data_IF_236431066628
#
_entry.id   IF_236431066628
#
_cell.length_a   1.000
_cell.length_b   1.000
_cell.length_c   1.000
_cell.angle_alpha   90.00
_cell.angle_beta   90.00
_cell.angle_gamma   90.00
#
_symmetry.space_group_name_H-M   'P 1'
#
loop_
_entity.id
_entity.type
_entity.pdbx_description
1 polymer ?
#
# COMPACT_ATOMS: atom_id res chain seq x y z
N UNK A 1 5.94 20.43 -35.95
CA UNK A 1 5.22 20.43 -34.39
C UNK A 1 6.37 19.76 -33.26
N UNK A 2 6.80 20.59 -32.34
CA UNK A 2 7.43 19.70 -31.20
C UNK A 2 6.90 18.84 -30.17
N UNK A 3 7.28 17.91 -30.24
CA UNK A 3 6.33 17.09 -29.17
C UNK A 3 7.17 18.01 -27.34
N UNK A 4 5.98 18.48 -27.22
CA UNK A 4 5.81 19.01 -25.54
C UNK A 4 6.20 17.53 -24.49
N UNK A 5 7.91 17.49 -23.97
CA UNK A 5 8.00 16.74 -23.33
C UNK A 5 7.44 17.31 -21.90
N UNK A 6 6.30 16.28 -21.34
CA UNK A 6 5.38 16.26 -20.13
C UNK A 6 6.15 17.20 -19.14
N UNK A 7 6.26 17.28 -17.92
CA UNK A 7 6.75 18.24 -17.10
C UNK A 7 6.93 16.81 -16.02
N UNK A 8 8.32 16.98 -15.90
CA UNK A 8 8.95 15.80 -14.70
C UNK A 8 7.98 15.67 -13.38
N UNK A 9 7.96 14.42 -13.01
CA UNK A 9 6.52 13.94 -12.28
C UNK A 9 7.02 14.89 -11.11
N UNK A 10 5.98 15.36 -9.97
CA UNK A 10 6.02 16.23 -8.93
C UNK A 10 7.34 15.36 -7.94
N UNK A 11 8.14 16.53 -6.90
CA UNK A 11 8.93 15.74 -6.07
C UNK A 11 8.37 15.53 -4.68
N UNK A 12 8.69 14.62 -3.94
CA UNK A 12 8.26 14.47 -2.79
C UNK A 12 8.14 15.49 -2.07
N UNK A 13 8.79 16.48 -1.83
CA UNK A 13 8.77 17.79 -1.30
C UNK A 13 7.63 18.32 -1.74
N UNK A 14 7.18 19.18 -2.76
CA UNK A 14 6.41 19.82 -3.55
C UNK A 14 4.99 18.86 -3.17
N UNK A 15 4.91 17.57 -3.21
CA UNK A 15 3.61 16.78 -3.01
C UNK A 15 3.09 17.20 -1.13
N UNK A 16 4.32 17.02 -0.61
CA UNK A 16 3.80 17.59 1.01
C UNK A 16 3.20 18.71 1.27
N UNK A 17 4.06 19.89 0.21
CA UNK A 17 3.93 21.08 0.31
C UNK A 17 2.33 21.44 0.23
N UNK A 18 2.01 20.54 -1.10
CA UNK A 18 0.32 20.44 -1.84
C UNK A 18 -0.47 20.09 -0.23
N UNK A 19 -0.30 19.43 0.49
CA UNK A 19 -1.13 19.21 1.74
C UNK A 19 -0.93 19.43 2.60
N UNK A 20 -0.36 20.33 3.50
CA UNK A 20 0.34 21.01 4.41
C UNK A 20 1.01 20.15 5.57
N UNK A 21 1.02 20.36 6.75
CA UNK A 21 1.75 19.36 7.99
C UNK A 21 2.69 18.59 7.63
N UNK A 22 3.97 18.79 6.85
CA UNK A 22 5.18 17.83 6.47
C UNK A 22 3.89 16.62 5.51
N UNK A 23 3.30 16.73 4.47
CA UNK A 23 2.70 16.05 4.10
C UNK A 23 1.48 14.77 4.73
N UNK A 24 1.46 14.81 5.84
CA UNK A 24 1.00 14.27 7.24
C UNK A 24 -0.38 14.02 7.08
N UNK A 25 -1.59 13.18 6.78
CA UNK A 25 -2.76 13.39 7.07
C UNK A 25 -3.55 12.62 8.08
N UNK A 26 -4.29 12.96 8.78
CA UNK A 26 -5.16 12.02 9.93
C UNK A 26 -5.93 10.99 9.40
N UNK A 27 -5.95 9.66 9.91
CA UNK A 27 -7.00 8.36 9.43
C UNK A 27 -8.22 8.07 10.73
N UNK A 28 -9.48 8.02 10.49
CA UNK A 28 -9.98 7.76 11.77
C UNK A 28 -10.73 6.08 10.91
N UNK A 29 -9.89 5.11 11.79
CA UNK A 29 -10.09 4.14 10.91
C UNK A 29 -11.12 3.02 12.29
N UNK A 30 -12.39 2.31 11.69
CA UNK A 30 -13.43 1.83 12.52
C UNK A 30 -12.96 0.80 12.58
N UNK A 31 -12.96 0.09 13.71
CA UNK A 31 -11.96 -1.29 14.17
C UNK A 31 -13.78 -2.17 14.27
N UNK A 32 -13.93 -3.43 14.91
CA UNK A 32 -15.37 -4.10 15.34
C UNK A 32 -15.35 -3.53 16.63
N UNK A 33 -14.34 -3.21 17.34
CA UNK A 33 -14.58 -2.85 18.84
C UNK A 33 -14.55 -1.50 19.25
N UNK A 34 -14.26 -0.88 18.16
CA UNK A 34 -14.40 0.77 18.19
C UNK A 34 -13.66 1.50 17.05
N UNK A 35 -12.79 2.75 17.59
CA UNK A 35 -12.11 3.53 16.49
C UNK A 35 -10.71 3.96 17.12
N UNK A 36 -9.70 3.81 15.92
CA UNK A 36 -8.83 3.91 16.40
C UNK A 36 -8.10 5.20 15.13
N UNK A 37 -7.07 6.33 15.76
CA UNK A 37 -6.42 7.00 15.07
C UNK A 37 -5.39 7.20 14.56
N UNK A 38 -4.94 6.98 13.62
CA UNK A 38 -3.34 7.12 13.25
C UNK A 38 -3.04 8.01 11.84
N UNK A 39 -1.61 8.82 12.21
CA UNK A 39 -0.99 9.41 11.34
C UNK A 39 -0.46 8.73 9.45
N UNK A 40 -0.69 9.09 9.05
CA UNK A 40 -0.31 8.63 7.74
C UNK A 40 0.55 9.55 6.66
N UNK A 41 1.11 9.11 6.26
CA UNK A 41 2.25 9.42 4.65
C UNK A 41 1.09 9.47 4.20
N UNK A 42 0.46 10.96 3.68
CA UNK A 42 -0.15 11.41 2.53
C UNK A 42 0.10 11.53 1.58
N UNK A 43 1.74 11.99 1.37
CA UNK A 43 2.42 11.98 -0.05
C UNK A 43 2.26 10.84 -0.91
N UNK A 44 1.63 9.59 -0.32
CA UNK A 44 1.59 8.42 -0.86
C UNK A 44 0.34 8.51 -1.66
N UNK A 45 -0.91 9.22 -1.36
CA UNK A 45 -1.96 9.23 -2.05
C UNK A 45 -1.80 10.18 -3.19
N UNK A 46 -1.02 10.73 -3.52
CA UNK A 46 -0.60 11.57 -4.21
C UNK A 46 0.36 11.60 -5.69
N UNK A 47 1.42 10.05 -5.04
CA UNK A 47 1.84 9.21 -6.38
C UNK A 47 1.17 9.11 -7.48
N UNK A 48 1.33 8.84 -8.59
CA UNK A 48 0.93 9.02 -10.02
C UNK A 48 0.79 7.33 -9.90
N UNK A 49 1.27 6.40 -9.40
CA UNK A 49 0.74 5.14 -9.04
C UNK A 49 0.32 4.62 -8.16
N UNK A 50 -0.22 5.32 -6.96
CA UNK A 50 -0.86 5.35 -5.82
C UNK A 50 -1.67 4.25 -5.50
N UNK A 51 -2.75 3.98 -6.53
CA UNK A 51 -3.64 2.91 -6.87
C UNK A 51 -3.09 2.11 -6.56
N UNK A 52 -1.93 1.56 -7.54
CA UNK A 52 -1.21 0.11 -7.95
C UNK A 52 -0.44 -0.22 -6.70
N UNK A 53 0.14 0.75 -5.61
CA UNK A 53 1.44 0.61 -5.02
C UNK A 53 1.32 0.58 -3.64
N UNK A 54 -0.37 1.17 -2.74
CA UNK A 54 -0.47 1.67 -1.91
C UNK A 54 -0.30 0.73 -0.77
N UNK A 55 -0.97 -0.51 -1.04
CA UNK A 55 -1.02 -1.92 -0.45
C UNK A 55 0.03 -2.53 -0.05
N UNK A 56 1.32 -2.54 -0.85
CA UNK A 56 2.47 -2.76 -0.75
C UNK A 56 3.05 -2.50 0.74
N UNK A 57 2.73 -1.20 1.06
CA UNK A 57 3.24 -0.57 2.59
C UNK A 57 2.74 -1.62 3.53
N UNK A 58 1.52 -2.15 3.45
CA UNK A 58 0.87 -2.79 4.17
C UNK A 58 0.57 -4.25 4.27
N UNK A 59 1.73 -4.82 3.60
CA UNK A 59 1.30 -6.25 3.10
C UNK A 59 2.57 -7.03 4.41
N UNK A 60 3.16 -6.33 4.99
CA UNK A 60 4.43 -6.81 6.25
C UNK A 60 4.03 -5.57 7.38
N UNK A 61 4.56 -5.64 8.64
CA UNK A 61 4.63 -5.15 9.51
C UNK A 61 5.77 -3.66 9.60
N UNK A 62 6.83 -4.19 9.29
CA UNK A 62 7.73 -3.30 9.08
C UNK A 62 7.38 -2.17 8.21
N UNK A 63 7.64 -2.89 6.89
CA UNK A 63 6.86 -1.55 5.91
C UNK A 63 5.56 -0.77 6.49
N UNK A 64 4.67 -0.88 7.07
CA UNK A 64 3.73 -0.42 7.69
C UNK A 64 4.09 0.72 8.89
N UNK A 65 4.80 0.80 9.45
CA UNK A 65 5.91 1.69 10.18
C UNK A 65 6.33 2.33 9.71
N UNK A 66 6.62 2.06 8.43
CA UNK A 66 7.44 3.41 7.52
C UNK A 66 6.37 4.69 7.15
N UNK A 67 5.38 4.16 7.05
CA UNK A 67 4.26 5.32 6.15
C UNK A 67 3.38 5.22 7.57
N UNK A 68 2.83 4.86 8.88
CA UNK A 68 1.92 4.83 9.17
C UNK A 68 2.13 4.47 10.87
N UNK A 69 1.42 5.99 11.70
CA UNK A 69 1.61 5.48 13.27
C UNK A 69 0.00 5.96 13.90
N UNK A 70 -0.16 4.95 15.13
CA UNK A 70 -0.93 4.57 15.63
C UNK A 70 -1.05 5.91 16.48
N UNK A 71 -2.27 6.79 16.80
CA UNK A 71 -1.64 8.30 17.79
C UNK A 71 -3.25 7.40 18.64
N UNK A 72 -4.51 7.14 18.57
CA UNK A 72 -5.26 6.29 19.48
C UNK A 72 -6.37 6.18 19.21
N UNK A 73 -6.77 4.63 20.48
CA UNK A 73 -7.82 3.69 20.27
C UNK A 73 -8.67 4.27 20.99
N UNK A 74 -9.93 3.87 20.85
CA UNK A 74 -10.94 3.54 22.10
C UNK A 74 -12.15 2.80 21.67
N UNK A 75 -12.65 2.48 22.63
CA UNK A 75 -13.54 0.94 22.48
C UNK A 75 -14.75 2.48 22.23
N UNK A 76 -16.17 1.79 21.53
CA UNK A 76 -17.50 2.16 21.22
C UNK A 76 -18.16 0.74 21.08
N UNK A 77 -19.62 1.05 21.89
CA UNK A 77 -20.12 0.21 21.76
C UNK A 77 -21.19 0.19 20.63
N UNK A 78 -21.75 1.35 20.26
CA UNK A 78 -22.90 1.49 18.83
C UNK A 78 -21.92 2.53 18.22
N UNK A 79 -21.24 1.91 17.63
CA UNK A 79 -20.49 3.04 16.44
C UNK A 79 -21.76 3.51 15.84
N UNK A 80 -22.37 3.29 15.09
CA UNK A 80 -24.09 3.89 14.48
C UNK A 80 -24.58 5.26 15.42
N UNK A 81 -24.51 5.52 17.12
CA UNK A 81 -24.99 6.34 17.64
C UNK A 81 -24.04 7.12 17.67
N UNK A 82 -22.35 7.05 17.62
CA UNK A 82 -21.26 7.97 16.98
C UNK A 82 -21.11 8.37 16.01
N UNK A 83 -21.77 8.05 15.13
CA UNK A 83 -21.40 8.71 13.84
C UNK A 83 -23.12 8.75 13.37
N UNK A 84 -23.71 9.86 13.37
CA UNK A 84 -25.27 9.85 12.93
C UNK A 84 -25.63 10.75 12.51
N UNK A 85 -26.45 10.82 11.39
CA UNK A 85 -26.69 11.97 10.55
C UNK A 85 -27.77 12.99 11.01
N UNK A 86 -28.12 12.31 12.43
CA UNK A 86 -29.32 13.50 13.06
C UNK A 86 -28.40 13.71 14.31
N UNK A 87 -27.97 12.80 15.17
CA UNK A 87 -27.18 13.61 16.13
C UNK A 87 -26.12 13.96 15.91
N UNK A 88 -25.00 14.07 15.04
CA UNK A 88 -23.77 14.37 14.57
C UNK A 88 -22.40 13.29 15.14
N UNK A 89 -21.62 13.53 15.82
CA UNK A 89 -20.64 12.98 15.78
C UNK A 89 -20.80 13.06 17.78
N UNK A 90 -20.38 11.85 18.14
CA UNK A 90 -20.62 11.80 19.91
C UNK A 90 -19.59 12.88 20.46
N UNK A 91 -19.84 13.15 22.14
CA UNK A 91 -19.03 13.73 22.35
C UNK A 91 -17.78 13.18 22.63
N UNK A 92 -17.55 11.95 22.78
CA UNK A 92 -16.35 11.06 22.94
C UNK A 92 -15.58 11.17 21.84
N UNK A 93 -16.32 10.56 20.72
CA UNK A 93 -15.39 10.62 19.32
C UNK A 93 -14.86 12.10 18.98
N UNK A 94 -15.79 13.02 19.04
CA UNK A 94 -15.42 14.64 18.75
C UNK A 94 -14.38 14.73 19.63
N UNK A 95 -13.86 14.45 21.10
CA UNK A 95 -12.74 14.86 21.71
C UNK A 95 -11.60 14.19 21.39
N UNK A 96 -11.78 12.99 21.03
CA UNK A 96 -11.09 12.01 20.35
C UNK A 96 -10.54 13.00 19.21
N UNK A 97 -11.12 13.24 18.04
CA UNK A 97 -11.02 13.56 16.72
C UNK A 97 -10.22 15.31 16.89
N UNK A 98 -10.89 15.74 17.74
CA UNK A 98 -10.39 16.89 18.12
C UNK A 98 -8.92 17.35 18.86
N UNK A 99 -8.66 16.52 19.56
CA UNK A 99 -7.26 15.95 20.10
C UNK A 99 -6.15 15.71 19.21
N UNK A 100 -6.15 14.98 18.23
CA UNK A 100 -5.50 14.83 16.83
C UNK A 100 -5.81 15.27 15.33
N UNK A 101 -6.57 16.22 15.28
CA UNK A 101 -7.03 16.82 14.37
C UNK A 101 -6.98 18.05 13.94
N UNK A 102 -5.42 18.90 14.10
CA UNK A 102 -5.97 20.21 14.14
C UNK A 102 -6.10 20.83 13.29
N UNK A 103 -5.74 21.87 12.96
CA UNK A 103 -6.40 22.50 12.03
C UNK A 103 -5.63 22.95 10.72
N UNK A 104 -6.02 22.59 9.77
CA UNK A 104 -5.02 22.27 8.58
C UNK A 104 -4.91 21.22 8.09
N UNK A 105 -5.32 19.86 9.35
CA UNK A 105 -4.59 18.54 9.30
C UNK A 105 -6.39 17.71 7.96
N UNK A 106 -5.92 17.50 7.21
CA UNK A 106 -7.40 16.34 7.03
C UNK A 106 -7.64 15.41 7.41
N UNK A 107 -8.43 14.62 7.35
CA UNK A 107 -9.19 13.71 7.77
C UNK A 107 -9.66 12.37 7.00
N UNK A 108 -8.87 11.39 6.72
CA UNK A 108 -9.69 10.34 6.35
C UNK A 108 -10.64 9.35 7.02
N UNK A 109 -11.48 9.28 5.99
CA UNK A 109 -12.59 8.08 6.63
C UNK A 109 -12.70 7.16 5.63
N UNK A 110 -13.25 6.07 6.06
CA UNK A 110 -13.55 5.01 5.23
C UNK A 110 -15.19 4.97 4.16
N UNK A 111 -15.97 5.75 4.53
CA UNK A 111 -17.07 5.68 4.30
C UNK A 111 -17.67 7.51 3.86
N UNK A 112 -18.23 8.24 2.87
CA UNK A 112 -18.88 9.35 2.52
C UNK A 112 -19.58 9.64 3.58
N UNK A 113 -20.36 9.10 4.17
CA UNK A 113 -21.43 9.27 5.24
C UNK A 113 -20.83 9.97 6.67
N UNK A 114 -19.48 9.33 6.65
CA UNK A 114 -18.86 9.71 7.86
C UNK A 114 -18.37 10.91 7.02
N UNK A 115 -17.65 11.25 6.23
CA UNK A 115 -16.87 12.43 5.95
C UNK A 115 -18.05 13.62 5.55
N UNK A 116 -19.43 13.40 5.72
CA UNK A 116 -20.32 14.24 5.55
C UNK A 116 -21.06 14.92 6.90
N UNK A 117 -21.53 13.83 7.74
CA UNK A 117 -21.39 14.10 9.38
C UNK A 117 -20.22 14.77 10.04
N UNK A 118 -18.57 13.97 9.60
CA UNK A 118 -17.86 15.04 10.53
C UNK A 118 -17.35 16.29 10.09
N UNK A 119 -17.80 16.58 8.38
CA UNK A 119 -17.40 17.77 8.35
C UNK A 119 -18.65 18.80 8.76
N UNK A 120 -19.91 18.56 8.65
CA UNK A 120 -20.72 19.36 9.53
C UNK A 120 -20.89 19.38 10.37
N UNK A 121 -20.54 18.57 11.50
CA UNK A 121 -20.84 18.31 13.14
C UNK A 121 -19.23 19.22 13.53
N UNK A 122 -18.08 18.92 12.67
CA UNK A 122 -16.54 19.30 13.71
C UNK A 122 -15.92 20.44 12.67
N UNK A 123 -16.26 20.37 11.28
CA UNK A 123 -15.50 21.51 10.14
C UNK A 123 -14.82 20.67 10.26
N UNK A 124 -14.06 19.64 10.03
CA UNK A 124 -12.91 18.90 10.04
C UNK A 124 -12.72 18.06 8.35
N UNK A 125 -12.22 19.06 7.80
CA UNK A 125 -12.11 18.72 5.76
C UNK A 125 -11.77 17.17 6.15
N UNK A 126 -12.35 16.62 5.21
CA UNK A 126 -12.51 15.07 5.46
C UNK A 126 -12.14 14.43 3.71
N UNK A 127 -11.51 13.38 3.62
CA UNK A 127 -11.23 12.81 2.30
C UNK A 127 -11.60 11.67 2.39
N UNK A 128 -11.86 10.79 1.25
CA UNK A 128 -12.82 9.66 1.42
C UNK A 128 -12.59 9.20 -0.56
N UNK A 129 -11.46 9.07 -1.10
CA UNK A 129 -11.46 8.24 -2.11
C UNK A 129 -10.47 7.02 -2.40
N UNK A 130 -10.68 6.84 -3.60
CA UNK A 130 -10.60 5.35 -4.06
C UNK A 130 -8.78 4.68 -3.35
N UNK A 131 -7.73 5.88 -3.60
CA UNK A 131 -6.41 5.99 -3.02
C UNK A 131 -6.78 5.46 -1.47
N UNK A 132 -7.79 6.15 -1.24
CA UNK A 132 -7.94 5.80 0.13
C UNK A 132 -8.10 5.06 0.77
N UNK A 133 -8.91 3.84 0.00
CA UNK A 133 -9.72 2.73 -0.10
C UNK A 133 -8.66 1.66 0.02
N UNK A 134 -7.45 1.66 -0.57
CA UNK A 134 -6.57 1.28 -0.79
C UNK A 134 -5.42 0.90 1.04
N UNK A 135 -5.31 2.17 1.18
CA UNK A 135 -5.03 2.46 2.90
C UNK A 135 -6.00 1.68 3.78
N UNK A 136 -7.26 2.11 3.73
CA UNK A 136 -8.29 1.17 4.52
C UNK A 136 -7.99 -0.45 4.64
N UNK A 137 -8.38 -0.89 3.11
CA UNK A 137 -7.88 -2.17 3.19
C UNK A 137 -6.34 -2.62 3.95
N UNK A 138 -5.00 -1.81 3.36
CA UNK A 138 -4.14 -1.85 4.23
C UNK A 138 -4.08 -1.97 5.50
N UNK A 139 -4.56 -1.07 6.42
CA UNK A 139 -4.68 -1.27 8.20
C UNK A 139 -5.95 -2.35 8.22
N UNK A 140 -6.89 -2.89 7.66
CA UNK A 140 -7.94 -3.91 7.58
C UNK A 140 -6.46 -4.91 8.21
N UNK A 141 -5.42 -5.50 7.05
CA UNK A 141 -4.78 -6.14 7.11
C UNK A 141 -3.82 -6.20 8.28
N UNK A 142 -3.21 -5.48 8.68
CA UNK A 142 -2.20 -5.00 9.75
C UNK A 142 -2.60 -4.53 11.27
N UNK A 143 -4.10 -4.81 11.18
CA UNK A 143 -4.59 -4.28 12.25
C UNK A 143 -4.40 -4.78 13.54
N UNK A 144 -4.06 -6.09 13.67
CA UNK A 144 -3.79 -7.08 14.52
C UNK A 144 -2.16 -6.54 15.49
N UNK A 145 -1.53 -5.79 14.36
CA UNK A 145 -0.43 -5.53 15.02
C UNK A 145 -0.33 -3.97 15.13
N UNK A 146 -1.06 -3.10 14.84
CA UNK A 146 -1.41 -1.89 14.95
C UNK A 146 -1.87 -1.34 15.85
N UNK A 147 -3.31 -2.24 16.41
CA UNK A 147 -3.95 -2.24 17.41
C UNK A 147 -4.21 -3.51 17.96
N UNK A 148 -3.22 -3.64 18.85
CA UNK A 148 -3.09 -4.78 19.36
C UNK A 148 -4.46 -5.17 21.05
N UNK A 149 -4.90 -4.01 21.08
CA UNK A 149 -6.05 -4.02 22.00
C UNK A 149 -7.66 -4.82 21.84
N UNK A 150 -7.68 -4.31 20.40
CA UNK A 150 -8.67 -5.14 19.34
C UNK A 150 -8.43 -6.41 19.22
N UNK A 151 -9.17 -7.14 19.99
CA UNK A 151 -9.30 -8.15 20.07
C UNK A 151 -10.16 -9.28 19.17
N UNK A 152 -11.76 -8.60 18.41
CA UNK A 152 -12.64 -9.17 17.87
C UNK A 152 -12.07 -9.23 16.51
N UNK A 153 -12.33 -10.14 15.63
CA UNK A 153 -12.43 -10.32 14.12
C UNK A 153 -13.11 -9.57 12.81
N UNK A 154 -12.43 -8.86 12.35
CA UNK A 154 -13.39 -8.55 11.13
C UNK A 154 -14.27 -8.81 10.86
N UNK A 155 -15.45 -8.53 10.16
CA UNK A 155 -16.18 -9.50 9.49
C UNK A 155 -16.00 -10.23 8.04
N UNK A 156 -17.05 -11.18 7.29
CA UNK A 156 -16.40 -12.22 6.22
C UNK A 156 -16.30 -11.09 5.34
N UNK A 157 -17.21 -10.47 5.18
CA UNK A 157 -17.70 -9.15 4.12
C UNK A 157 -16.41 -8.71 4.30
N UNK A 158 -15.94 -8.18 5.10
CA UNK A 158 -14.40 -7.19 5.40
C UNK A 158 -13.02 -8.01 4.61
N UNK A 159 -13.95 -9.61 5.57
CA UNK A 159 -12.14 -9.61 4.79
C UNK A 159 -12.01 -10.20 3.40
N UNK A 160 -13.21 -10.74 2.82
CA UNK A 160 -13.20 -10.83 1.50
C UNK A 160 -13.18 -9.41 0.74
N UNK A 161 -13.11 -8.11 0.92
CA UNK A 161 -12.27 -6.38 0.13
C UNK A 161 -11.12 -7.06 0.04
N UNK A 162 -10.79 -7.27 -1.65
CA UNK A 162 -9.68 -7.32 -2.27
C UNK A 162 -9.35 -6.03 -2.47
N UNK A 163 -8.18 -5.58 -2.13
CA UNK A 163 -6.88 -4.57 -2.30
C UNK A 163 -7.09 -4.52 -4.26
N UNK A 164 -7.08 -3.80 -5.00
CA UNK A 164 -6.66 -3.64 -6.13
C UNK A 164 -5.60 -3.41 -6.98
N UNK A 165 -4.40 -2.57 -5.90
CA UNK A 165 -3.17 -2.98 -6.56
C UNK A 165 -2.68 -4.06 -6.14
N UNK A 166 -3.02 -4.65 -5.34
CA UNK A 166 -2.77 -6.11 -4.62
C UNK A 166 -2.97 -7.30 -6.24
N UNK A 167 -4.58 -7.11 -6.83
CA UNK A 167 -5.00 -7.73 -7.48
C UNK A 167 -4.24 -7.34 -9.09
N UNK A 168 -4.18 -6.16 -9.27
CA UNK A 168 -3.24 -5.36 -10.26
C UNK A 168 -1.88 -6.37 -10.51
N UNK A 169 -1.43 -6.06 -9.69
CA UNK A 169 0.07 -6.75 -9.69
C UNK A 169 0.18 -8.39 -9.65
N UNK A 170 -0.36 -9.23 -8.97
CA UNK A 170 -1.04 -10.41 -9.27
C UNK A 170 -1.49 -11.09 -10.49
N UNK A 171 -2.34 -9.82 -11.23
CA UNK A 171 -2.67 -10.13 -12.56
C UNK A 171 -1.69 -10.20 -13.74
N UNK A 172 -0.58 -8.98 -13.74
CA UNK A 172 0.57 -9.02 -14.24
C UNK A 172 1.25 -10.32 -14.21
N UNK A 173 1.08 -11.08 -13.37
CA UNK A 173 2.31 -12.17 -13.50
C UNK A 173 1.28 -13.66 -13.63
N UNK A 174 0.41 -13.21 -14.35
CA UNK A 174 -0.72 -14.21 -14.83
C UNK A 174 -1.35 -15.21 -13.45
N UNK A 175 -1.44 -14.84 -12.74
CA UNK A 175 -2.39 -15.29 -11.28
C UNK A 175 -3.67 -14.24 -10.77
N UNK A 176 -4.41 -15.42 -11.20
CA UNK A 176 -5.65 -15.23 -10.66
C UNK A 176 -6.11 -15.43 -9.38
N UNK A 177 -6.35 -14.13 -8.78
CA UNK A 177 -6.56 -14.77 -7.35
C UNK A 177 -8.41 -14.06 -6.84
N UNK A 178 -8.95 -14.83 -6.20
CA UNK A 178 -10.18 -14.86 -5.90
C UNK A 178 -10.11 -14.36 -4.34
N UNK A 179 -11.02 -13.31 -4.12
CA UNK A 179 -10.81 -12.43 -2.67
C UNK A 179 -10.41 -13.18 -0.81
N UNK A 180 -11.19 -14.89 -1.54
CA UNK A 180 -11.07 -15.84 -0.84
C UNK A 180 -10.08 -16.61 -0.71
N UNK A 181 -8.91 -16.70 -1.55
CA UNK A 181 -7.84 -16.59 -1.27
C UNK A 181 -6.67 -16.20 -0.87
N UNK A 182 -6.83 -14.93 -0.47
CA UNK A 182 -6.27 -14.01 0.01
C UNK A 182 -5.69 -14.16 1.39
N UNK A 183 -4.07 -14.52 1.30
CA UNK A 183 -3.85 -15.03 3.02
C UNK A 183 -2.69 -14.18 2.91
N UNK A 184 -2.23 -14.26 4.52
CA UNK A 184 -0.91 -13.63 4.92
C UNK A 184 0.66 -14.40 3.65
N UNK A 185 0.30 -15.20 3.65
CA UNK A 185 1.18 -16.23 2.56
C UNK A 185 1.52 -15.05 0.88
N UNK A 186 0.14 -15.17 0.68
CA UNK A 186 -0.03 -14.47 -0.53
C UNK A 186 0.49 -12.98 -0.58
N UNK A 187 -0.26 -12.37 0.05
CA UNK A 187 0.09 -11.12 0.08
C UNK A 187 1.96 -10.78 0.95
N UNK A 188 2.43 -12.13 1.04
CA UNK A 188 3.74 -12.15 1.47
C UNK A 188 4.69 -12.20 0.14
N UNK A 189 4.22 -13.43 -0.31
CA UNK A 189 4.31 -13.60 -2.13
C UNK A 189 4.92 -12.19 -2.62
N UNK A 190 3.19 -11.46 -2.90
CA UNK A 190 3.11 -10.15 -3.39
C UNK A 190 4.19 -9.46 -3.52
N UNK A 191 4.60 -8.94 -1.95
CA UNK A 191 5.24 -8.28 -1.10
C UNK A 191 6.70 -8.42 -2.24
N UNK A 192 7.36 -9.67 -2.19
CA UNK A 192 9.00 -10.02 -2.67
C UNK A 192 8.54 -9.47 -4.41
N UNK A 193 7.10 -10.18 -5.42
CA UNK A 193 7.21 -9.12 -6.12
C UNK A 193 7.36 -8.17 -6.61
N UNK A 194 6.79 -7.40 -5.83
CA UNK A 194 7.03 -5.94 -5.70
C UNK A 194 8.08 -5.32 -5.67
N UNK A 195 8.59 -5.66 -4.98
CA UNK A 195 10.33 -5.54 -4.53
C UNK A 195 11.36 -6.25 -5.59
N UNK A 196 11.29 -6.97 -6.49
CA UNK A 196 11.71 -7.62 -7.47
C UNK A 196 11.74 -6.40 -8.32
N UNK A 197 10.01 -6.27 -9.08
CA UNK A 197 9.70 -4.93 -10.06
C UNK A 197 10.69 -3.79 -9.70
N UNK A 198 10.85 -3.72 -8.41
CA UNK A 198 11.01 -2.41 -7.77
C UNK A 198 12.57 -1.89 -8.21
N UNK A 199 13.33 -3.49 -7.69
CA UNK A 199 14.51 -3.53 -8.18
C UNK A 199 15.43 -3.63 -9.44
N UNK A 200 14.44 -4.76 -10.27
CA UNK A 200 14.74 -4.55 -11.45
C UNK A 200 14.38 -3.09 -12.38
N UNK A 201 13.92 -2.14 -11.97
CA UNK A 201 13.70 -0.72 -12.41
C UNK A 201 14.55 -0.23 -11.92
N UNK A 202 15.24 -0.16 -10.73
CA UNK A 202 15.93 0.80 -10.08
C UNK A 202 17.50 0.62 -10.96
N UNK A 203 17.57 -1.00 -11.19
CA UNK A 203 19.09 -1.27 -11.78
C UNK A 203 18.97 -1.66 -13.37
N UNK A 204 17.98 -0.95 -13.81
CA UNK A 204 17.28 -1.78 -15.24
C UNK A 204 18.66 -0.77 -16.15
N UNK A 205 19.11 0.08 -16.03
CA UNK A 205 19.84 0.75 -16.77
C UNK A 205 21.63 0.30 -16.80
N UNK A 206 21.74 0.08 -15.41
CA UNK A 206 23.37 -0.42 -15.59
C UNK A 206 23.40 -2.05 -15.36
N UNK A 207 22.38 -2.56 -15.45
CA UNK A 207 22.48 -3.93 -16.11
C UNK A 207 22.08 -3.99 -17.53
N UNK A 208 21.50 -3.34 -18.56
CA UNK A 208 21.93 -3.32 -19.64
C UNK A 208 23.10 -2.94 -20.39
N UNK A 209 23.85 -1.41 -19.57
CA UNK A 209 25.05 -1.75 -19.59
C UNK A 209 25.76 -2.69 -19.78
N UNK A 210 25.74 -3.50 -18.73
CA UNK A 210 26.66 -4.79 -18.25
C UNK A 210 26.12 -5.84 -19.54
N UNK A 211 24.77 -6.27 -19.79
CA UNK A 211 24.47 -6.81 -21.10
C UNK A 211 25.38 -6.19 -22.33
N UNK A 212 25.57 -5.25 -22.64
CA UNK A 212 25.78 -4.96 -24.04
C UNK A 212 27.54 -5.04 -24.12
N UNK A 213 28.06 -5.11 -22.58
CA UNK A 213 29.96 -5.85 -22.67
C UNK A 213 29.91 -7.21 -22.68
N UNK A 214 28.48 -7.88 -21.89
CA UNK A 214 28.18 -9.24 -22.17
C UNK A 214 28.51 -9.85 -23.59
N UNK A 215 27.89 -9.04 -24.82
CA UNK A 215 27.66 -8.77 -26.14
C UNK A 215 28.90 -8.95 -26.18
N UNK A 216 29.64 -7.81 -26.50
CA UNK A 216 30.67 -7.66 -26.53
C UNK A 216 32.07 -8.52 -26.60
N UNK A 217 32.05 -9.21 -25.43
CA UNK A 217 32.82 -10.57 -24.74
C UNK A 217 32.68 -11.82 -25.06
N UNK A 218 31.30 -11.98 -24.95
CA UNK A 218 30.71 -13.68 -25.68
C UNK A 218 29.93 -13.60 -26.56
N UNK A 219 29.34 -12.50 -27.23
CA UNK A 219 29.01 -12.82 -28.40
C UNK A 219 27.08 -13.47 -28.35
N UNK A 220 26.68 -13.19 -26.75
CA UNK A 220 25.66 -13.50 -26.51
C UNK A 220 24.62 -12.42 -26.43
N UNK A 221 23.85 -12.53 -26.92
CA UNK A 221 22.71 -11.20 -27.61
C UNK A 221 21.56 -10.97 -26.36
N UNK A 222 21.70 -10.01 -25.59
CA UNK A 222 20.93 -10.20 -24.22
C UNK A 222 19.70 -8.68 -24.30
N UNK A 223 19.41 -8.35 -25.86
CA UNK A 223 18.51 -6.81 -25.86
C UNK A 223 17.15 -7.44 -25.52
N UNK A 224 16.50 -8.46 -25.33
CA UNK A 224 15.47 -8.85 -25.10
C UNK A 224 15.00 -9.13 -23.36
N UNK A 225 16.63 -9.17 -22.64
CA UNK A 225 16.18 -9.67 -21.63
C UNK A 225 16.17 -9.10 -20.63
N UNK A 226 15.54 -9.54 -19.31
CA UNK A 226 15.18 -8.47 -18.34
C UNK A 226 16.25 -8.57 -17.48
N UNK A 227 16.37 -7.42 -16.71
CA UNK A 227 17.44 -7.40 -15.86
C UNK A 227 17.66 -8.09 -15.19
N UNK A 228 17.02 -8.95 -14.12
CA UNK A 228 17.46 -10.18 -13.49
C UNK A 228 18.15 -10.93 -14.29
N UNK A 229 17.63 -11.46 -15.51
CA UNK A 229 18.03 -12.66 -16.52
C UNK A 229 19.49 -11.75 -16.43
N UNK A 230 19.79 -10.68 -17.23
CA UNK A 230 21.35 -9.99 -17.13
C UNK A 230 22.30 -10.05 -15.71
N UNK A 231 21.41 -9.67 -14.72
CA UNK A 231 22.40 -10.04 -13.33
C UNK A 231 22.55 -11.32 -13.06
N UNK A 232 21.70 -12.29 -13.18
CA UNK A 232 21.86 -13.95 -13.26
C UNK A 232 23.49 -14.18 -14.60
N UNK A 233 23.10 -14.20 -16.03
CA UNK A 233 23.90 -14.42 -16.47
C UNK A 233 25.58 -14.04 -16.43
N UNK A 234 25.81 -12.26 -16.00
CA UNK A 234 26.31 -11.52 -15.84
C UNK A 234 27.42 -12.19 -14.76
N UNK A 235 26.55 -13.04 -14.05
CA UNK A 235 27.64 -13.77 -12.46
C UNK A 235 27.77 -14.72 -12.70
N UNK A 236 27.39 -15.33 -13.74
CA UNK A 236 27.60 -17.02 -14.44
C UNK A 236 28.89 -16.91 -15.30
N UNK A 237 28.96 -16.08 -15.96
CA UNK A 237 30.16 -15.57 -16.81
C UNK A 237 31.61 -14.88 -15.82
N UNK A 238 31.16 -14.19 -14.75
CA UNK A 238 32.38 -13.86 -14.25
C UNK A 238 32.42 -15.04 -12.83
N UNK A 239 31.58 -15.81 -12.78
CA UNK A 239 32.16 -16.92 -11.20
C UNK A 239 31.17 -18.30 -12.00
N UNK A 240 31.52 -18.88 -12.69
CA UNK A 240 31.28 -20.28 -13.41
C UNK A 240 30.57 -20.73 -12.54
N UNK A 241 31.11 -22.01 -10.97
CA UNK A 241 31.03 -22.38 -10.44
C UNK A 241 29.52 -22.60 -9.79
N UNK A 242 28.33 -21.32 -9.92
CA UNK A 242 27.61 -21.84 -9.00
C UNK A 242 26.07 -22.05 -9.88
N UNK A 243 26.15 -23.56 -9.56
CA UNK A 243 24.79 -24.32 -9.80
C UNK A 243 23.16 -23.44 -9.31
N UNK A 244 22.48 -22.85 -10.47
CA UNK A 244 21.40 -22.79 -9.94
C UNK A 244 19.92 -23.78 -9.98
N UNK A 245 20.24 -24.28 -9.01
CA UNK A 245 18.85 -25.57 -9.14
C UNK A 245 17.69 -24.59 -9.20
N UNK A 246 16.99 -24.32 -9.96
CA UNK A 246 15.25 -23.94 -10.07
C UNK A 246 14.58 -24.88 -9.81
N UNK A 247 13.55 -24.95 -9.02
CA UNK A 247 12.09 -24.93 -8.44
C UNK A 247 11.32 -25.13 -9.85
N UNK A 248 10.28 -25.78 -9.81
CA UNK A 248 9.15 -26.17 -10.53
C UNK A 248 8.13 -24.87 -10.28
N UNK A 249 7.83 -23.68 -10.96
CA UNK A 249 7.13 -22.75 -10.60
C UNK A 249 5.55 -23.08 -10.30
N UNK A 250 5.57 -24.23 -11.19
CA UNK A 250 3.70 -24.44 -10.96
C UNK A 250 3.74 -25.48 -9.29
N UNK A 251 4.72 -26.04 -9.00
CA UNK A 251 4.64 -26.93 -7.59
C UNK A 251 4.58 -25.82 -6.65
N UNK A 252 5.33 -24.94 -7.02
CA UNK A 252 5.34 -23.36 -5.68
C UNK A 252 4.30 -22.86 -5.71
N UNK A 253 3.25 -22.46 -6.86
CA UNK A 253 2.24 -21.78 -7.10
C UNK A 253 0.89 -22.61 -6.25
N UNK A 254 1.57 -24.18 -6.24
CA UNK A 254 0.32 -24.94 -5.32
C UNK A 254 0.61 -25.35 -4.54
N UNK A 255 1.28 -25.01 -4.01
CA UNK A 255 1.66 -24.54 -2.61
C UNK A 255 1.32 -23.77 -1.64
N UNK A 256 1.44 -22.24 -2.34
CA UNK A 256 1.28 -20.79 -2.14
C UNK A 256 -0.59 -20.78 -2.16
N UNK A 257 -1.26 -21.67 -3.26
CA UNK A 257 -2.60 -21.34 -2.97
C UNK A 257 -3.43 -22.28 -2.26
N UNK A 258 -2.60 -22.95 -1.56
CA UNK A 258 -3.40 -24.12 -0.80
C UNK A 258 -3.81 -24.04 0.16
#
# INVERSE_FOLDING_TARGET
MGKRSLPPPPSHVSLAASLGNDGIIMVLFETPSGFAIFSFDGVRLLLPDAMENIWANFGRKYRAKCVVWRKEFQFFEDKSADINPVTGVSKELSAMLMKWCCPGYKLAVAKNEYKTIIEASLGIPCLCDDAMMEVMWGLKNIMHSLVPEEKSELSKEERLQMSQGLQMLLNRYGVDVKPEMVSDRIIGLACVLYDCDGNEKVHSISLHDGGNILKDVSGIDPRDWSPMKLATALKMVCYPGEEIVGGDPKEFLSDVFR
#
